data_IF_039648261267
#
_entry.id   IF_039648261267
#
_cell.length_a   1.000
_cell.length_b   1.000
_cell.length_c   1.000
_cell.angle_alpha   90.00
_cell.angle_beta   90.00
_cell.angle_gamma   90.00
#
_symmetry.space_group_name_H-M   'P 1'
#
loop_
_entity.id
_entity.type
_entity.pdbx_description
1 polymer ?
#
# COMPACT_ATOMS: atom_id res chain seq x y z
N UNK A 1 -0.90 -22.08 -2.30
CA UNK A 1 -1.91 -21.81 -1.76
C UNK A 1 -3.10 -20.66 -2.14
N UNK A 2 -3.78 -21.26 -3.29
CA UNK A 2 -4.38 -20.24 -4.23
C UNK A 2 -5.63 -19.34 -3.70
N UNK A 3 -5.74 -18.62 -3.66
CA UNK A 3 -7.27 -17.88 -2.84
C UNK A 3 -7.94 -17.58 -4.10
N UNK A 4 -8.98 -18.15 -4.26
CA UNK A 4 -9.94 -17.33 -4.72
C UNK A 4 -10.91 -16.41 -4.41
N UNK A 5 -10.88 -15.19 -4.84
CA UNK A 5 -11.13 -14.12 -4.81
C UNK A 5 -12.52 -14.41 -4.76
N UNK A 6 -13.16 -14.84 -4.02
CA UNK A 6 -14.99 -15.21 -3.45
C UNK A 6 -15.77 -14.76 -5.03
N UNK A 7 -16.63 -15.31 -5.89
CA UNK A 7 -17.48 -15.13 -6.56
C UNK A 7 -18.75 -14.84 -6.01
N UNK A 8 -18.49 -13.38 -4.66
CA UNK A 8 -20.06 -12.78 -4.99
C UNK A 8 -19.99 -11.82 -5.87
N UNK A 9 -21.02 -11.84 -6.06
CA UNK A 9 -22.00 -10.89 -7.51
C UNK A 9 -21.46 -9.87 -7.55
N UNK A 10 -20.49 -9.27 -6.37
CA UNK A 10 -20.24 -7.64 -6.42
C UNK A 10 -18.94 -7.49 -6.17
N UNK A 11 -17.58 -8.89 -6.21
CA UNK A 11 -16.32 -8.78 -5.92
C UNK A 11 -15.90 -7.90 -7.38
N UNK A 12 -16.63 -7.88 -8.70
CA UNK A 12 -16.52 -7.07 -9.74
C UNK A 12 -16.63 -5.63 -9.54
N UNK A 13 -17.24 -5.29 -8.14
CA UNK A 13 -17.07 -3.83 -7.83
C UNK A 13 -16.15 -3.39 -7.58
N UNK A 14 -15.15 -3.78 -6.81
CA UNK A 14 -13.49 -3.76 -6.51
C UNK A 14 -13.12 -3.50 -8.30
N UNK A 15 -12.27 -2.83 -8.16
CA UNK A 15 -11.00 -1.95 -8.99
C UNK A 15 -10.51 -3.29 -8.82
N UNK A 16 -9.60 -3.56 -7.62
CA UNK A 16 -8.77 -4.64 -7.90
C UNK A 16 -8.95 -5.65 -8.76
N UNK A 17 -10.49 -6.49 -8.41
CA UNK A 17 -10.78 -7.82 -9.11
C UNK A 17 -11.72 -7.72 -9.90
N UNK A 18 -12.35 -6.70 -10.53
CA UNK A 18 -13.07 -6.11 -11.64
C UNK A 18 -12.52 -6.80 -12.86
N UNK A 19 -13.22 -7.20 -13.82
CA UNK A 19 -12.75 -7.62 -15.21
C UNK A 19 -12.41 -6.44 -15.90
N UNK A 20 -11.36 -6.70 -16.78
CA UNK A 20 -10.56 -5.32 -17.77
C UNK A 20 -12.22 -5.17 -18.49
N UNK A 21 -12.27 -3.62 -18.58
CA UNK A 21 -13.53 -3.21 -19.22
C UNK A 21 -13.70 -2.01 -19.10
N UNK A 22 -14.61 -1.12 -19.70
CA UNK A 22 -15.09 0.50 -20.08
C UNK A 22 -15.05 0.66 -18.08
N UNK A 23 -15.93 0.16 -17.31
CA UNK A 23 -15.65 0.20 -15.82
C UNK A 23 -14.49 0.42 -14.98
N UNK A 24 -13.71 -0.79 -15.33
CA UNK A 24 -12.61 -1.08 -14.69
C UNK A 24 -11.60 0.30 -14.90
N UNK A 25 -11.82 0.66 -16.08
CA UNK A 25 -10.83 1.92 -16.80
C UNK A 25 -11.31 3.35 -16.17
N UNK A 26 -12.69 3.49 -15.86
CA UNK A 26 -13.21 4.43 -15.84
C UNK A 26 -12.82 4.71 -14.13
N UNK A 27 -13.12 3.66 -13.36
CA UNK A 27 -12.66 3.75 -11.76
C UNK A 27 -11.09 3.53 -11.72
N UNK A 28 -10.59 3.25 -12.39
CA UNK A 28 -9.10 3.60 -12.49
C UNK A 28 -8.59 4.74 -12.75
N UNK A 29 -9.29 5.48 -14.12
CA UNK A 29 -8.76 6.86 -13.87
C UNK A 29 -9.20 7.96 -13.08
N UNK A 30 -10.40 7.64 -12.08
CA UNK A 30 -10.84 8.01 -11.45
C UNK A 30 -9.64 8.18 -9.90
N UNK A 31 -8.88 6.92 -9.78
CA UNK A 31 -8.45 6.38 -8.42
C UNK A 31 -7.10 7.17 -8.92
N UNK A 32 -6.60 7.13 -10.10
CA UNK A 32 -5.42 8.05 -10.31
C UNK A 32 -5.36 9.36 -10.51
N UNK A 33 -6.76 9.99 -10.61
CA UNK A 33 -6.80 11.57 -11.10
C UNK A 33 -6.94 12.11 -10.15
N UNK A 34 -7.88 11.71 -9.20
CA UNK A 34 -8.40 12.45 -8.02
C UNK A 34 -7.84 11.55 -6.70
N UNK A 35 -7.48 10.32 -6.59
CA UNK A 35 -7.04 9.99 -5.25
C UNK A 35 -5.54 10.08 -5.30
N UNK A 36 -4.98 9.68 -5.92
CA UNK A 36 -3.82 9.54 -6.31
C UNK A 36 -2.76 10.74 -7.14
N UNK A 37 -3.41 11.79 -7.24
CA UNK A 37 -2.57 12.69 -8.24
C UNK A 37 -2.08 13.21 -7.38
N UNK A 38 -0.94 14.05 -7.13
CA UNK A 38 -0.20 14.93 -6.95
C UNK A 38 -0.61 16.17 -6.57
N UNK A 39 -1.65 16.74 -7.71
CA UNK A 39 -2.63 18.12 -7.09
C UNK A 39 -3.51 17.60 -5.52
N UNK A 40 -3.69 16.89 -5.21
CA UNK A 40 -4.14 16.58 -3.96
C UNK A 40 -3.19 16.82 -2.76
N UNK A 41 -3.32 18.20 -2.86
CA UNK A 41 -2.54 18.43 -1.79
C UNK A 41 -2.37 17.82 -0.20
N UNK A 42 -3.51 17.30 0.07
CA UNK A 42 -3.90 16.84 1.38
C UNK A 42 -3.47 15.28 1.79
N UNK A 43 -3.57 14.86 0.73
CA UNK A 43 -3.21 13.40 0.54
C UNK A 43 -1.73 13.39 0.89
N UNK A 44 -0.38 14.28 0.49
CA UNK A 44 0.73 14.53 0.72
C UNK A 44 1.00 15.40 2.21
N UNK A 45 0.53 16.16 2.14
CA UNK A 45 0.52 17.05 3.84
C UNK A 45 0.18 15.60 4.58
N UNK A 46 -1.09 14.63 4.64
CA UNK A 46 -1.71 13.79 5.52
C UNK A 46 -0.04 12.85 5.98
N UNK A 47 0.82 12.16 5.09
CA UNK A 47 1.83 11.75 4.95
C UNK A 47 2.92 12.76 6.03
N UNK A 48 3.29 14.01 5.63
CA UNK A 48 4.09 14.69 6.35
C UNK A 48 4.01 15.03 8.04
N UNK A 49 2.22 15.07 7.78
CA UNK A 49 1.87 15.21 9.29
C UNK A 49 1.87 14.10 10.63
N UNK A 50 1.47 12.51 9.46
CA UNK A 50 1.50 11.26 10.48
C UNK A 50 3.08 11.23 10.90
N UNK A 51 4.04 11.60 9.78
CA UNK A 51 5.72 11.41 9.82
C UNK A 51 5.99 12.08 10.97
N UNK A 52 6.13 13.24 10.56
CA UNK A 52 5.85 14.48 12.78
C UNK A 52 5.33 13.55 13.79
N UNK A 53 3.92 12.83 13.51
CA UNK A 53 3.44 12.14 14.79
C UNK A 53 4.45 11.26 15.26
N UNK A 54 5.07 10.38 14.34
CA UNK A 54 5.50 9.16 14.43
C UNK A 54 7.17 9.47 15.22
N UNK A 55 7.76 10.30 14.27
CA UNK A 55 8.63 11.12 14.98
C UNK A 55 8.56 11.56 16.78
N UNK A 56 7.59 12.44 17.10
CA UNK A 56 7.52 12.84 18.31
C UNK A 56 7.19 11.40 19.21
N UNK A 57 6.71 10.03 18.37
CA UNK A 57 6.39 9.11 19.37
C UNK A 57 7.75 8.59 19.69
N UNK A 58 8.97 8.35 18.30
CA UNK A 58 9.70 7.60 18.75
C UNK A 58 11.00 8.74 19.83
N UNK A 59 10.80 9.62 19.65
CA UNK A 59 11.28 10.75 20.73
C UNK A 59 10.99 10.68 22.19
N UNK A 60 9.86 10.59 22.36
CA UNK A 60 9.73 10.40 23.51
C UNK A 60 9.85 9.33 24.22
N UNK A 61 9.97 7.79 23.52
CA UNK A 61 11.00 6.98 23.93
C UNK A 61 12.24 6.72 23.28
N UNK A 62 12.89 7.67 23.39
CA UNK A 62 14.68 8.07 23.52
C UNK A 62 15.27 6.54 24.39
N UNK A 63 15.81 5.89 24.22
CA UNK A 63 16.76 4.70 24.74
C UNK A 63 15.75 3.96 25.56
N UNK A 64 14.58 3.36 24.98
CA UNK A 64 13.36 2.71 25.48
C UNK A 64 13.06 1.67 24.40
N UNK A 65 12.85 0.21 24.54
CA UNK A 65 12.73 -0.36 23.03
C UNK A 65 11.37 -0.13 22.66
N UNK A 66 11.30 0.17 21.23
CA UNK A 66 10.15 0.51 20.38
C UNK A 66 9.16 -0.67 19.72
N UNK A 67 8.13 -0.70 19.15
CA UNK A 67 7.69 -1.38 18.60
C UNK A 67 7.41 -0.56 17.30
N UNK A 68 8.49 -0.72 16.30
CA UNK A 68 8.87 -0.02 15.20
C UNK A 68 7.70 -0.10 14.09
N UNK A 69 7.62 -1.63 14.32
CA UNK A 69 6.18 -2.51 13.05
C UNK A 69 5.06 -1.69 13.59
N UNK A 70 4.81 -1.66 15.00
CA UNK A 70 3.53 -1.08 14.76
C UNK A 70 3.21 0.55 15.12
N UNK A 71 4.22 0.81 14.93
CA UNK A 71 4.07 3.02 14.76
C UNK A 71 4.09 2.78 13.55
N UNK A 72 4.99 2.29 12.60
CA UNK A 72 4.79 2.27 11.38
C UNK A 72 3.52 1.81 10.64
N UNK A 73 2.33 0.67 11.02
CA UNK A 73 1.69 0.45 10.75
C UNK A 73 0.65 1.45 10.71
N UNK A 74 0.40 2.20 12.48
CA UNK A 74 -0.25 3.41 12.70
C UNK A 74 -0.49 3.95 11.92
N UNK A 75 1.02 4.73 10.99
CA UNK A 75 1.32 6.28 10.70
C UNK A 75 0.83 5.80 9.22
N UNK A 76 1.33 4.29 8.21
CA UNK A 76 0.47 4.19 7.17
C UNK A 76 -0.81 4.01 7.05
N UNK A 77 -1.99 3.51 8.43
CA UNK A 77 -2.97 3.53 8.49
C UNK A 77 -3.73 4.89 8.32
N UNK A 78 -3.13 5.74 9.45
CA UNK A 78 -4.28 7.22 9.97
C UNK A 78 -3.63 8.09 8.18
N UNK A 79 -2.47 8.00 7.36
CA UNK A 79 -2.65 8.38 6.07
C UNK A 79 -3.62 7.66 5.63
N UNK A 80 -3.57 6.79 5.13
CA UNK A 80 -4.92 6.20 4.48
C UNK A 80 -6.00 6.60 4.49
N UNK A 81 -6.11 6.65 5.84
CA UNK A 81 -7.48 7.02 6.48
C UNK A 81 -7.38 8.65 6.33
N UNK A 82 -6.60 9.17 6.59
CA UNK A 82 -6.95 10.90 6.18
C UNK A 82 -7.25 11.36 5.10
N UNK A 83 -6.62 10.34 4.03
CA UNK A 83 -6.66 10.28 2.38
C UNK A 83 -7.79 10.02 2.11
N UNK A 84 -8.89 9.06 2.38
CA UNK A 84 -9.56 8.53 2.25
C UNK A 84 -11.13 8.73 3.05
N UNK A 85 -10.81 9.83 4.31
CA UNK A 85 -11.86 9.98 5.02
C UNK A 85 -11.60 11.93 5.70
N UNK A 86 -10.60 12.48 5.07
CA UNK A 86 -10.51 13.95 6.16
C UNK A 86 -10.25 13.71 7.30
N UNK A 87 -9.96 14.85 8.08
CA UNK A 87 -9.34 14.62 9.20
C UNK A 87 -10.83 14.67 10.77
N UNK A 88 -11.53 13.24 10.40
CA UNK A 88 -11.76 12.69 12.01
C UNK A 88 -11.18 11.71 12.25
N UNK A 89 -10.66 11.51 13.64
CA UNK A 89 -10.63 10.34 14.24
C UNK A 89 -11.74 9.41 15.26
N UNK A 90 -13.06 10.02 14.60
CA UNK A 90 -14.11 9.12 14.94
C UNK A 90 -14.60 8.01 13.98
N UNK A 91 -14.49 6.70 14.45
CA UNK A 91 -14.42 5.28 14.03
C UNK A 91 -13.51 4.62 13.56
N UNK A 92 -11.87 5.50 13.11
CA UNK A 92 -10.83 4.44 13.24
C UNK A 92 -10.52 3.49 13.65
N UNK A 93 -10.92 2.43 15.26
CA UNK A 93 -10.74 1.75 15.94
C UNK A 93 -11.63 0.63 15.02
N UNK A 94 -12.89 1.32 14.82
CA UNK A 94 -13.96 0.18 14.09
C UNK A 94 -13.27 -0.57 12.92
N UNK A 95 -12.76 0.81 12.09
CA UNK A 95 -12.20 0.27 10.71
C UNK A 95 -11.12 -0.52 10.83
N UNK A 96 -10.17 -0.37 11.51
CA UNK A 96 -9.32 -1.07 11.53
C UNK A 96 -9.84 -2.30 12.31
N UNK A 97 -10.70 -2.96 13.20
CA UNK A 97 -10.98 -4.13 12.81
C UNK A 97 -12.09 -4.67 11.70
N UNK A 98 -12.36 -4.11 11.33
CA UNK A 98 -12.87 -4.24 9.76
C UNK A 98 -11.86 -4.77 8.91
N UNK A 99 -10.86 -3.55 8.51
CA UNK A 99 -9.86 -4.37 7.61
C UNK A 99 -9.19 -5.57 8.04
N UNK A 100 -8.79 -5.51 9.52
CA UNK A 100 -7.95 -7.17 9.91
C UNK A 100 -8.88 -8.50 9.56
N UNK A 101 -10.21 -8.32 9.60
CA UNK A 101 -11.39 -8.91 9.19
C UNK A 101 -10.95 -9.49 8.28
N UNK A 102 -10.94 -8.63 7.27
CA UNK A 102 -11.05 -8.55 5.74
C UNK A 102 -9.61 -9.30 5.24
N UNK A 103 -8.49 -8.58 6.00
CA UNK A 103 -7.26 -9.54 5.84
C UNK A 103 -7.07 -10.84 5.80
N UNK A 104 -7.22 -11.27 6.69
CA UNK A 104 -7.72 -12.61 7.55
C UNK A 104 -8.41 -13.74 6.86
N UNK A 105 -9.85 -12.91 5.87
CA UNK A 105 -10.46 -13.62 5.36
C UNK A 105 -9.88 -13.67 3.69
N UNK A 106 -9.26 -12.82 3.05
CA UNK A 106 -8.52 -12.83 1.87
C UNK A 106 -7.25 -13.75 2.12
N UNK A 107 -6.44 -13.86 2.99
CA UNK A 107 -5.46 -14.69 3.23
C UNK A 107 -5.82 -16.00 3.60
N UNK A 108 -7.27 -16.82 4.11
CA UNK A 108 -7.76 -18.08 4.68
C UNK A 108 -7.88 -18.90 3.27
N UNK A 109 -7.43 -20.00 3.46
CA UNK A 109 -7.51 -21.01 2.30
C UNK A 109 -9.21 -21.58 2.48
N UNK A 110 -9.84 -21.82 1.64
CA UNK A 110 -11.26 -21.57 1.61
C UNK A 110 -11.24 -22.81 1.07
N UNK A 111 -11.75 -24.15 1.18
CA UNK A 111 -12.10 -25.42 0.15
C UNK A 111 -12.76 -25.26 -0.71
N UNK A 112 -13.98 -24.39 -0.43
CA UNK A 112 -15.22 -23.87 -1.54
C UNK A 112 -14.68 -23.43 -2.92
N UNK A 113 -13.78 -22.80 -2.72
CA UNK A 113 -12.80 -22.29 -3.86
C UNK A 113 -12.23 -23.11 -4.86
N UNK A 114 -11.80 -24.05 -4.62
CA UNK A 114 -11.72 -25.46 -5.48
C UNK A 114 -12.65 -26.69 -5.57
N UNK A 115 -13.60 -26.37 -4.77
CA UNK A 115 -14.40 -27.14 -4.92
C UNK A 115 -15.68 -26.95 -5.11
N UNK A 116 -16.34 -26.16 -5.74
CA UNK A 116 -17.39 -25.26 -6.34
C UNK A 116 -19.08 -26.07 -5.82
N UNK A 117 -18.57 -27.29 -5.95
CA UNK A 117 -20.05 -28.01 -5.36
C UNK A 117 -20.47 -28.37 -3.80
N UNK A 118 -18.94 -27.91 -3.48
CA UNK A 118 -19.34 -27.92 -1.20
C UNK A 118 -19.41 -26.40 -1.12
N UNK A 119 -19.60 -25.60 -1.96
CA UNK A 119 -19.69 -24.08 -1.57
C UNK A 119 -20.59 -23.60 -0.82
N UNK A 120 -21.81 -24.34 -0.69
CA UNK A 120 -23.02 -24.30 0.15
C UNK A 120 -22.93 -24.45 1.73
N UNK A 121 -21.73 -25.49 1.76
CA UNK A 121 -21.84 -25.90 3.41
C UNK A 121 -20.96 -25.30 4.28
N UNK A 122 -20.56 -24.03 3.42
CA UNK A 122 -19.51 -23.37 4.09
C UNK A 122 -18.31 -24.01 5.60
N UNK A 123 -17.82 -25.18 4.95
CA UNK A 123 -17.59 -25.61 6.28
C UNK A 123 -16.18 -25.35 7.19
N UNK A 124 -16.06 -24.29 7.02
CA UNK A 124 -14.67 -23.38 7.50
C UNK A 124 -15.25 -22.14 7.96
N UNK A 125 -16.52 -21.85 7.64
CA UNK A 125 -17.28 -20.42 8.20
C UNK A 125 -16.92 -19.10 7.25
N UNK A 126 -16.33 -19.00 6.49
CA UNK A 126 -15.79 -17.97 6.05
C UNK A 126 -16.79 -17.52 5.30
N UNK A 127 -17.49 -17.62 4.84
CA UNK A 127 -18.99 -16.97 3.97
C UNK A 127 -19.53 -16.06 4.76
N UNK A 128 -19.97 -17.27 6.07
CA UNK A 128 -20.57 -16.63 6.98
C UNK A 128 -19.98 -15.13 7.77
N UNK A 129 -18.47 -15.36 8.05
CA UNK A 129 -17.85 -14.23 8.13
C UNK A 129 -17.51 -12.99 7.39
N UNK A 130 -17.48 -13.43 6.12
CA UNK A 130 -17.49 -12.22 5.24
C UNK A 130 -18.53 -11.83 4.86
N UNK A 131 -19.54 -12.31 5.20
CA UNK A 131 -21.10 -11.69 5.21
C UNK A 131 -21.00 -10.77 6.18
N UNK A 132 -20.43 -11.08 7.46
CA UNK A 132 -20.55 -10.18 8.66
C UNK A 132 -19.80 -8.95 8.36
N UNK A 133 -18.29 -9.08 7.78
CA UNK A 133 -17.36 -8.72 7.87
C UNK A 133 -17.97 -7.07 6.73
N UNK A 134 -18.83 -7.59 5.74
CA UNK A 134 -19.18 -7.03 4.99
C UNK A 134 -20.14 -6.01 5.37
N UNK A 135 -21.56 -6.65 5.91
CA UNK A 135 -22.33 -5.53 6.87
C UNK A 135 -21.73 -4.57 7.65
N UNK A 136 -20.59 -4.57 8.26
CA UNK A 136 -19.36 -3.69 9.36
C UNK A 136 -19.29 -2.77 8.13
N UNK A 137 -18.64 -3.10 7.20
CA UNK A 137 -18.04 -1.92 6.24
C UNK A 137 -18.80 -0.85 6.14
N UNK A 138 -20.08 -1.81 5.26
CA UNK A 138 -21.34 -1.06 4.75
C UNK A 138 -21.89 -0.14 5.59
N UNK A 139 -21.85 -0.53 6.92
CA UNK A 139 -22.58 0.65 7.69
C UNK A 139 -21.12 1.56 8.15
N UNK A 140 -20.54 1.14 8.18
CA UNK A 140 -19.49 2.08 8.62
C UNK A 140 -19.25 3.65 7.15
N UNK A 141 -18.79 2.97 5.68
CA UNK A 141 -18.87 3.82 4.84
C UNK A 141 -20.34 4.19 4.72
N UNK A 142 -21.50 3.80 5.16
CA UNK A 142 -22.31 4.60 4.98
C UNK A 142 -22.85 5.70 5.94
N UNK A 143 -21.89 5.90 6.98
CA UNK A 143 -22.43 7.26 8.01
C UNK A 143 -21.18 7.51 7.12
N UNK A 144 -20.01 7.57 6.96
CA UNK A 144 -19.25 8.58 6.81
C UNK A 144 -20.19 9.14 5.05
N UNK A 145 -20.44 8.41 4.25
CA UNK A 145 -20.95 9.07 2.99
C UNK A 145 -21.94 9.84 3.27
N UNK A 146 -23.04 9.30 4.10
CA UNK A 146 -23.79 10.33 4.93
C UNK A 146 -23.70 11.90 5.93
N UNK A 147 -22.13 11.76 6.69
CA UNK A 147 -22.12 12.77 6.97
C UNK A 147 -21.22 13.71 6.26
N UNK A 148 -20.76 13.06 5.07
CA UNK A 148 -20.15 14.12 3.84
C UNK A 148 -21.31 14.92 3.27
N UNK A 149 -22.40 14.08 2.87
CA UNK A 149 -23.74 14.77 2.35
C UNK A 149 -24.26 15.61 3.15
N UNK A 150 -24.08 15.74 4.66
CA UNK A 150 -25.00 16.52 5.19
C UNK A 150 -23.82 17.87 5.64
N UNK A 151 -22.48 17.89 5.52
CA UNK A 151 -21.84 18.54 5.92
C UNK A 151 -22.11 19.48 4.16
N UNK A 152 -21.87 18.92 3.04
CA UNK A 152 -22.29 19.30 2.14
C UNK A 152 -23.19 20.32 1.66
N UNK A 153 -24.64 20.44 2.40
CA UNK A 153 -26.14 20.65 2.46
C UNK A 153 -25.85 22.50 3.21
N UNK A 154 -24.79 21.86 4.54
CA UNK A 154 -24.61 22.77 5.68
C UNK A 154 -23.82 23.94 5.15
N UNK A 155 -22.66 23.89 4.59
CA UNK A 155 -21.64 24.76 3.87
C UNK A 155 -21.99 25.10 1.94
N UNK A 156 -22.66 26.63 2.20
CA UNK A 156 -22.53 26.75 0.62
C UNK A 156 -21.18 26.75 0.68
N UNK A 157 -20.72 25.67 -0.51
CA UNK A 157 -19.73 25.00 -0.71
C UNK A 157 -18.68 26.59 -1.55
N UNK A 158 -17.89 27.31 -0.65
CA UNK A 158 -16.50 27.88 -0.93
C UNK A 158 -15.49 27.07 -1.84
N UNK A 159 -15.18 27.53 -2.97
CA UNK A 159 -14.24 26.87 -3.69
C UNK A 159 -12.99 26.53 -3.06
N UNK A 160 -13.00 26.69 -1.57
CA UNK A 160 -11.42 26.64 -1.15
C UNK A 160 -11.84 25.47 0.00
N UNK A 161 -12.97 24.84 0.13
CA UNK A 161 -13.06 23.98 1.28
C UNK A 161 -12.40 22.48 1.03
N UNK A 162 -11.39 22.21 2.02
CA UNK A 162 -10.83 20.96 1.96
C UNK A 162 -11.58 19.51 1.47
N UNK A 163 -11.08 18.66 0.18
CA UNK A 163 -12.00 17.78 -0.19
C UNK A 163 -11.60 16.20 -0.30
N UNK A 164 -12.43 15.53 0.51
CA UNK A 164 -11.44 14.25 0.50
C UNK A 164 -12.03 13.49 -0.56
N UNK A 165 -11.49 12.09 -0.83
CA UNK A 165 -11.63 10.99 -1.48
C UNK A 165 -13.40 10.86 -1.73
N UNK A 166 -14.04 10.97 -0.45
CA UNK A 166 -15.64 10.58 -0.60
C UNK A 166 -15.82 11.89 -1.11
N UNK A 167 -15.86 13.11 -0.61
CA UNK A 167 -16.00 13.89 -1.42
C UNK A 167 -15.83 14.36 -3.24
N UNK A 168 -14.55 13.87 -3.66
CA UNK A 168 -14.40 14.06 -4.90
C UNK A 168 -14.98 13.04 -5.86
N UNK A 169 -15.33 11.88 -5.12
CA UNK A 169 -16.34 10.70 -5.56
C UNK A 169 -17.62 10.98 -5.74
N UNK A 170 -18.43 11.84 -4.98
CA UNK A 170 -19.63 12.03 -4.79
C UNK A 170 -20.20 13.42 -5.62
N UNK A 171 -18.97 14.33 -6.00
CA UNK A 171 -18.86 15.55 -6.69
C UNK A 171 -18.95 14.50 -8.43
N UNK A 172 -18.07 13.65 -8.55
CA UNK A 172 -18.12 12.78 -9.88
C UNK A 172 -19.47 12.07 -9.70
N UNK A 173 -20.09 11.34 -8.84
CA UNK A 173 -21.43 10.85 -8.94
C UNK A 173 -22.14 12.25 -9.86
N UNK A 174 -22.77 13.03 -8.60
CA UNK A 174 -23.44 13.87 -8.88
C UNK A 174 -23.29 14.90 -9.92
N UNK A 175 -22.52 15.12 -10.94
CA UNK A 175 -22.14 15.79 -12.27
C UNK A 175 -22.16 14.42 -13.28
N UNK A 176 -22.08 13.38 -13.00
CA UNK A 176 -22.47 12.25 -14.12
C UNK A 176 -23.96 12.11 -14.06
N UNK A 177 -24.19 12.08 -13.11
CA UNK A 177 -26.15 12.04 -13.03
C UNK A 177 -26.73 12.87 -13.50
N UNK A 178 -26.05 14.61 -13.51
CA UNK A 178 -26.94 15.49 -14.56
C UNK A 178 -26.80 15.20 -15.91
N UNK A 179 -26.07 14.49 -16.10
CA UNK A 179 -25.40 15.01 -17.89
C UNK A 179 -26.39 13.71 -18.38
N UNK A 180 -26.34 12.43 -17.72
CA UNK A 180 -27.23 11.42 -18.12
C UNK A 180 -28.89 11.84 -18.29
N UNK A 181 -29.33 13.03 -17.51
CA UNK A 181 -30.57 13.66 -18.49
C UNK A 181 -30.59 14.41 -19.75
N UNK A 182 -29.27 14.58 -20.25
CA UNK A 182 -29.02 15.67 -21.06
C UNK A 182 -28.52 15.09 -22.44
N UNK A 183 -28.22 13.56 -22.68
CA UNK A 183 -27.77 13.06 -24.05
C UNK A 183 -28.29 11.50 -24.03
N UNK A 184 -28.76 11.25 -25.15
CA UNK A 184 -29.57 10.15 -25.62
C UNK A 184 -28.55 9.14 -26.22
N UNK A 185 -27.17 9.03 -25.88
CA UNK A 185 -25.96 8.55 -27.15
C UNK A 185 -25.10 7.69 -26.10
N UNK A 186 -25.32 6.29 -26.29
CA UNK A 186 -25.06 4.77 -26.01
C UNK A 186 -23.61 4.67 -25.95
N UNK A 187 -23.14 5.29 -25.39
CA UNK A 187 -21.50 5.16 -24.50
C UNK A 187 -22.09 5.27 -22.90
N UNK A 188 -22.15 4.07 -22.03
CA UNK A 188 -22.98 4.02 -20.90
C UNK A 188 -21.96 4.56 -20.15
N UNK A 189 -21.76 5.64 -19.92
CA UNK A 189 -20.84 6.25 -18.69
C UNK A 189 -21.29 5.37 -17.52
N UNK A 190 -20.72 4.32 -16.57
CA UNK A 190 -20.77 3.91 -15.75
C UNK A 190 -21.25 4.66 -14.47
N UNK A 191 -22.60 4.75 -14.39
CA UNK A 191 -23.26 5.46 -13.43
C UNK A 191 -22.29 4.72 -12.03
N UNK A 192 -21.42 5.76 -11.25
CA UNK A 192 -20.74 5.34 -10.16
C UNK A 192 -21.77 4.99 -9.37
N UNK A 193 -21.91 3.82 -7.88
CA UNK A 193 -23.29 3.61 -7.19
C UNK A 193 -21.94 3.75 -5.89
N UNK A 194 -22.79 3.83 -4.81
CA UNK A 194 -22.59 4.33 -3.50
C UNK A 194 -21.71 3.00 -3.19
N UNK A 195 -22.20 1.51 -3.55
CA UNK A 195 -21.90 0.68 -3.44
C UNK A 195 -20.12 0.35 -4.55
N UNK A 196 -20.09 1.09 -5.08
CA UNK A 196 -18.46 1.25 -5.71
C UNK A 196 -17.92 2.20 -5.11
N UNK A 197 -18.42 3.35 -4.38
CA UNK A 197 -17.90 4.03 -3.50
C UNK A 197 -17.02 3.58 -2.25
N UNK A 198 -17.91 2.40 -2.25
CA UNK A 198 -17.46 1.76 -1.13
C UNK A 198 -16.89 0.79 -1.10
N UNK A 199 -16.27 -0.12 -2.59
CA UNK A 199 -15.57 -0.62 -3.16
C UNK A 199 -14.20 -0.02 -3.24
N UNK A 200 -14.09 1.32 -3.55
CA UNK A 200 -12.94 1.79 -3.96
C UNK A 200 -12.20 2.51 -2.43
N UNK A 201 -13.11 2.73 -1.85
CA UNK A 201 -12.46 3.10 -0.30
C UNK A 201 -11.90 1.82 0.40
N UNK A 202 -12.64 0.54 0.46
CA UNK A 202 -11.49 -0.48 0.80
C UNK A 202 -10.59 -0.82 -0.05
N UNK A 203 -10.68 -1.22 -1.40
CA UNK A 203 -9.42 -1.24 -2.00
C UNK A 203 -7.98 -0.44 -1.52
N UNK A 204 -8.34 1.25 -1.94
CA UNK A 204 -7.29 2.04 -1.14
C UNK A 204 -7.11 1.66 0.38
N UNK A 205 -7.88 1.56 1.11
CA UNK A 205 -7.46 0.68 2.28
C UNK A 205 -6.48 -0.21 2.77
N UNK A 206 -6.91 -1.04 2.06
CA UNK A 206 -6.37 -2.76 1.82
C UNK A 206 -5.14 -1.96 1.19
N UNK A 207 -5.15 -1.60 0.36
CA UNK A 207 -4.12 -1.61 -0.69
C UNK A 207 -3.18 -0.23 -0.69
N UNK A 208 -3.10 0.84 0.53
CA UNK A 208 -2.15 2.04 1.04
C UNK A 208 -1.66 1.60 2.41
N UNK A 209 -2.31 0.91 2.97
CA UNK A 209 -1.92 0.71 4.81
C UNK A 209 -0.68 -0.44 4.31
N UNK A 210 -1.25 -2.00 4.68
CA UNK A 210 -0.57 -3.01 5.15
C UNK A 210 0.59 -3.20 4.02
N UNK A 211 0.89 -2.98 2.89
CA UNK A 211 1.85 -3.16 1.80
C UNK A 211 3.14 -1.81 2.25
N UNK A 212 2.67 -0.65 2.57
CA UNK A 212 3.96 0.45 2.45
C UNK A 212 4.00 0.32 4.02
N UNK A 213 3.37 0.13 4.81
CA UNK A 213 3.78 -0.48 6.28
C UNK A 213 5.09 -1.57 6.29
N UNK A 214 4.85 -2.78 5.41
CA UNK A 214 5.70 -3.75 5.27
C UNK A 214 6.60 -3.28 4.48
N UNK A 215 6.79 -2.82 3.18
CA UNK A 215 8.15 -2.06 2.76
C UNK A 215 8.66 -1.43 4.05
N UNK A 216 8.57 -0.21 4.53
CA UNK A 216 9.01 0.46 5.65
C UNK A 216 9.92 -0.42 6.73
N UNK A 217 9.12 -1.47 7.26
CA UNK A 217 9.23 -2.30 8.21
C UNK A 217 10.77 -2.94 7.67
N UNK A 218 10.59 -3.52 6.69
CA UNK A 218 11.65 -4.37 5.68
C UNK A 218 13.16 -3.63 5.83
N UNK A 219 12.81 -2.31 5.22
CA UNK A 219 13.84 -1.35 5.11
C UNK A 219 14.00 -1.20 6.38
N UNK A 220 14.29 -1.17 7.40
CA UNK A 220 14.42 -0.79 8.47
C UNK A 220 14.75 -2.17 9.50
N UNK A 221 14.54 -3.35 9.22
CA UNK A 221 15.27 -4.73 9.42
C UNK A 221 16.39 -5.04 8.50
N UNK A 222 15.62 -4.60 7.05
CA UNK A 222 17.64 -5.02 6.21
C UNK A 222 18.65 -4.27 6.73
N UNK A 223 18.44 -2.99 7.13
CA UNK A 223 19.23 -1.99 7.41
C UNK A 223 20.21 -2.62 8.52
N UNK A 224 19.39 -2.63 9.98
CA UNK A 224 19.48 -2.87 11.20
C UNK A 224 20.34 -4.12 11.21
N UNK A 225 20.11 -4.93 10.29
CA UNK A 225 20.84 -6.45 9.98
C UNK A 225 22.39 -6.60 9.15
N UNK A 226 22.46 -5.15 8.27
CA UNK A 226 23.33 -5.01 7.83
C UNK A 226 23.63 -3.76 8.26
N UNK A 227 24.45 -3.24 9.35
CA UNK A 227 25.10 -2.06 10.19
C UNK A 227 26.09 -1.53 8.60
N UNK A 228 26.60 -1.46 7.97
CA UNK A 228 27.39 -1.00 6.83
C UNK A 228 26.89 -0.10 6.25
N UNK A 229 25.58 -1.01 5.67
CA UNK A 229 24.95 -0.43 4.59
C UNK A 229 24.03 0.47 5.46
N UNK A 230 23.36 0.60 6.68
CA UNK A 230 22.99 1.57 7.13
C UNK A 230 23.57 2.24 7.65
N UNK A 231 24.83 2.39 8.23
CA UNK A 231 26.21 3.65 8.42
C UNK A 231 26.33 4.30 6.91
N UNK A 232 26.22 3.56 5.68
CA UNK A 232 26.57 4.51 4.75
C UNK A 232 25.36 5.29 4.31
N UNK A 233 24.02 5.04 4.23
CA UNK A 233 22.72 5.96 4.45
C UNK A 233 22.83 6.95 5.09
N UNK A 234 23.13 7.23 6.56
CA UNK A 234 23.17 8.16 7.48
C UNK A 234 24.51 8.81 7.45
N UNK A 235 25.41 8.36 6.91
CA UNK A 235 26.55 9.23 6.33
C UNK A 235 25.75 9.96 4.97
N UNK A 236 25.11 9.29 3.96
CA UNK A 236 24.35 9.96 3.12
C UNK A 236 23.69 11.26 3.29
N UNK A 237 22.79 10.64 4.65
CA UNK A 237 21.75 11.73 4.79
C UNK A 237 22.47 13.13 5.84
N UNK A 238 23.61 12.95 6.61
CA UNK A 238 24.33 13.71 7.00
C UNK A 238 25.06 14.67 5.82
N UNK A 239 25.57 14.38 4.79
CA UNK A 239 26.68 14.87 3.90
C UNK A 239 25.15 15.67 3.14
N UNK A 240 24.33 14.91 2.72
CA UNK A 240 22.93 15.75 1.49
C UNK A 240 22.60 17.07 2.84
N UNK A 241 22.34 16.76 3.44
CA UNK A 241 20.78 17.30 4.71
C UNK A 241 21.53 18.01 5.94
N UNK A 242 22.76 17.74 6.35
CA UNK A 242 23.55 18.10 7.63
C UNK A 242 22.76 17.49 9.00
N UNK A 243 23.13 17.91 10.04
CA UNK A 243 22.71 17.41 11.37
C UNK A 243 21.54 18.96 11.85
N UNK A 244 21.82 19.81 11.65
CA UNK A 244 21.21 20.93 12.36
C UNK A 244 19.77 20.96 11.57
N UNK A 245 19.06 20.14 10.77
CA UNK A 245 17.34 20.46 10.29
C UNK A 245 17.35 19.20 10.22
N UNK A 246 16.07 19.13 9.91
CA UNK A 246 15.27 17.80 9.50
C UNK A 246 15.57 17.35 7.85
N UNK A 247 15.19 16.60 7.69
CA UNK A 247 14.83 16.03 5.80
C UNK A 247 13.53 17.09 5.30
N UNK A 248 13.82 17.53 4.38
CA UNK A 248 12.94 18.10 3.67
C UNK A 248 12.76 17.19 2.15
N UNK A 249 11.67 16.88 1.62
CA UNK A 249 11.41 16.95 0.31
C UNK A 249 11.97 16.91 -0.89
N UNK A 250 12.87 18.11 -1.00
CA UNK A 250 13.78 18.54 -1.74
C UNK A 250 14.99 17.95 -1.75
N UNK A 251 15.54 17.09 -0.49
CA UNK A 251 16.71 16.45 -0.67
C UNK A 251 16.65 14.99 -0.64
N UNK A 252 15.31 14.64 -0.79
CA UNK A 252 15.10 13.22 -1.15
C UNK A 252 15.74 12.82 -2.25
N UNK A 253 15.73 13.18 -3.04
CA UNK A 253 15.82 13.51 -4.89
C UNK A 253 17.46 13.31 -4.71
N UNK A 254 18.17 13.49 -3.48
CA UNK A 254 19.74 13.76 -3.42
C UNK A 254 20.06 12.30 -2.97
N UNK A 255 19.17 11.99 -1.93
CA UNK A 255 19.34 10.46 -1.01
C UNK A 255 19.68 9.36 -2.21
N UNK A 256 20.71 9.05 -3.00
CA UNK A 256 21.02 7.92 -3.58
C UNK A 256 21.51 6.60 -3.41
N UNK A 257 22.18 6.75 -2.14
CA UNK A 257 22.27 5.36 -1.62
C UNK A 257 20.95 5.11 -0.57
N UNK A 258 20.42 6.08 -0.06
CA UNK A 258 18.82 5.46 0.67
C UNK A 258 18.04 4.96 -0.27
N UNK A 259 17.76 5.16 -1.59
CA UNK A 259 16.88 4.80 -2.83
C UNK A 259 17.59 3.26 -3.18
N UNK A 260 18.86 3.53 -3.51
CA UNK A 260 19.40 2.15 -3.76
C UNK A 260 18.84 1.10 -2.71
N UNK A 261 18.69 1.28 -1.34
CA UNK A 261 18.03 0.15 0.11
C UNK A 261 17.07 0.25 -0.37
N UNK A 262 16.10 0.95 -0.56
CA UNK A 262 14.65 1.07 -0.54
C UNK A 262 14.29 -0.05 -1.88
N UNK A 263 15.27 0.32 -2.96
CA UNK A 263 14.92 -0.41 -4.78
C UNK A 263 15.33 -2.09 -3.77
N UNK A 264 16.48 -1.77 -3.12
CA UNK A 264 16.83 -3.69 -2.79
C UNK A 264 15.86 -4.67 -2.06
N UNK A 265 15.45 -3.98 -0.86
CA UNK A 265 14.77 -4.19 0.04
C UNK A 265 12.97 -4.68 -1.04
N UNK A 266 13.29 -3.78 -1.85
CA UNK A 266 11.21 -3.82 -2.60
C UNK A 266 11.81 -5.08 -3.78
N UNK A 267 12.77 -5.37 -4.13
CA UNK A 267 13.51 -7.00 -4.60
C UNK A 267 13.51 -7.77 -4.04
N UNK A 268 13.95 -8.16 -2.45
CA UNK A 268 13.91 -9.50 -1.81
C UNK A 268 12.56 -9.22 -1.19
N UNK A 269 11.94 -8.18 -0.18
CA UNK A 269 10.77 -8.35 0.38
C UNK A 269 9.55 -7.43 -0.47
N UNK A 270 8.92 -7.91 -1.93
CA UNK A 270 7.86 -7.63 -2.68
C UNK A 270 6.60 -7.50 -1.59
N UNK A 271 6.07 -6.23 -1.49
CA UNK A 271 4.85 -6.75 -0.12
C UNK A 271 4.20 -7.70 -1.05
N UNK A 272 3.82 -7.32 -2.16
CA UNK A 272 3.04 -8.64 -2.44
C UNK A 272 3.49 -9.51 -3.39
N UNK A 273 4.21 -10.89 -2.85
CA UNK A 273 4.88 -11.57 -3.75
C UNK A 273 4.24 -12.68 -5.01
N UNK A 274 3.17 -12.44 -5.32
CA UNK A 274 2.13 -13.13 -6.27
C UNK A 274 1.20 -12.01 -7.00
N UNK A 275 1.25 -11.78 -7.87
CA UNK A 275 0.65 -10.86 -8.86
C UNK A 275 -0.32 -11.58 -9.41
N UNK A 276 -1.84 -11.28 -9.43
CA UNK A 276 -2.87 -12.33 -9.63
C UNK A 276 -3.44 -11.33 -11.36
N UNK A 277 -3.72 -12.30 -12.14
CA UNK A 277 -4.21 -11.94 -13.08
C UNK A 277 -5.12 -13.13 -13.54
N UNK A 278 -6.44 -13.08 -14.44
CA UNK A 278 -6.72 -13.72 -15.31
C UNK A 278 -6.82 -13.19 -17.06
N UNK A 279 -6.76 -14.65 -17.87
CA UNK A 279 -6.61 -14.26 -19.25
C UNK A 279 -8.18 -13.91 -19.95
N UNK A 280 -8.13 -12.74 -20.61
CA UNK A 280 -9.40 -11.79 -21.34
C UNK A 280 -10.07 -13.00 -22.36
N UNK A 281 -9.18 -13.48 -23.21
CA UNK A 281 -9.29 -14.34 -24.41
C UNK A 281 -8.04 -15.42 -24.24
N UNK A 282 -8.19 -16.00 -25.35
CA UNK A 282 -7.51 -17.05 -25.46
C UNK A 282 -6.04 -16.89 -26.06
N UNK A 283 -4.78 -17.30 -25.45
CA UNK A 283 -3.56 -16.76 -25.86
C UNK A 283 -2.38 -17.66 -25.72
N UNK A 284 -1.63 -17.36 -26.57
CA UNK A 284 -0.02 -18.06 -26.50
C UNK A 284 0.80 -17.51 -25.68
N UNK A 285 1.55 -18.35 -25.00
CA UNK A 285 2.82 -17.24 -24.22
C UNK A 285 3.75 -18.67 -24.00
N UNK A 286 4.68 -18.18 -24.89
CA UNK A 286 5.86 -19.13 -25.06
C UNK A 286 6.13 -20.50 -26.05
N UNK A 287 4.82 -20.62 -27.08
CA UNK A 287 4.20 -22.12 -27.46
C UNK A 287 3.61 -22.51 -26.78
N UNK A 288 3.22 -22.18 -25.75
CA UNK A 288 1.67 -23.13 -24.88
C UNK A 288 0.40 -22.03 -25.03
N UNK A 289 -0.35 -22.76 -25.35
CA UNK A 289 -2.05 -22.32 -25.57
C UNK A 289 -1.97 -22.05 -23.99
N UNK A 290 -3.33 -21.28 -23.74
CA UNK A 290 -3.73 -20.67 -22.13
C UNK A 290 -5.27 -20.04 -22.93
N UNK A 291 -6.14 -20.91 -22.36
CA UNK A 291 -7.20 -20.72 -22.38
C UNK A 291 -8.20 -19.69 -22.09
N UNK A 292 -8.80 -18.72 -22.21
CA UNK A 292 -9.78 -17.28 -22.11
C UNK A 292 -9.70 -18.28 -19.97
N UNK A 293 -10.19 -17.12 -19.71
CA UNK A 293 -10.29 -17.24 -17.97
C UNK A 293 -9.47 -17.96 -17.12
N UNK A 294 -8.10 -18.35 -18.07
CA UNK A 294 -7.14 -18.99 -16.62
C UNK A 294 -6.43 -18.11 -16.22
N UNK A 295 -6.20 -18.46 -14.75
CA UNK A 295 -6.04 -17.80 -14.00
C UNK A 295 -4.04 -17.80 -14.17
N UNK A 296 -3.78 -16.97 -13.94
CA UNK A 296 -2.37 -16.35 -13.88
C UNK A 296 -1.54 -15.69 -12.80
N UNK A 297 -0.18 -16.30 -12.27
CA UNK A 297 0.05 -15.85 -11.00
C UNK A 297 1.82 -15.36 -11.51
N UNK A 298 1.89 -14.12 -11.69
CA UNK A 298 3.34 -13.78 -11.78
C UNK A 298 4.21 -13.07 -10.38
N UNK A 299 5.12 -14.60 -10.07
CA UNK A 299 5.70 -14.78 -8.86
C UNK A 299 6.62 -13.46 -9.08
N UNK A 300 6.51 -12.31 -8.80
CA UNK A 300 7.24 -11.14 -8.28
C UNK A 300 9.12 -11.82 -7.57
N UNK A 301 8.13 -12.48 -6.23
CA UNK A 301 9.47 -12.75 -5.52
C UNK A 301 10.46 -13.78 -6.04
N UNK A 302 9.63 -14.95 -6.78
CA UNK A 302 11.02 -15.45 -7.32
C UNK A 302 11.58 -14.77 -8.29
N UNK A 303 11.15 -14.14 -9.29
CA UNK A 303 11.49 -13.18 -10.32
C UNK A 303 12.89 -12.53 -9.62
N UNK A 304 12.69 -11.75 -8.60
CA UNK A 304 13.20 -11.03 -7.79
C UNK A 304 15.08 -11.63 -7.42
N UNK A 305 14.79 -13.04 -7.47
CA UNK A 305 15.59 -13.94 -6.97
C UNK A 305 16.11 -14.72 -8.16
N UNK A 306 15.90 -14.71 -9.31
CA UNK A 306 16.22 -15.55 -10.07
C UNK A 306 18.22 -15.17 -10.05
N UNK A 307 18.33 -16.14 -10.54
CA UNK A 307 20.03 -15.83 -10.60
C UNK A 307 20.57 -15.84 -12.47
N UNK A 308 19.95 -15.87 -13.24
CA UNK A 308 20.04 -15.33 -14.47
C UNK A 308 19.96 -13.44 -14.27
N UNK A 309 19.43 -12.64 -13.41
CA UNK A 309 18.68 -11.95 -13.80
C UNK A 309 19.78 -10.85 -12.57
N UNK A 310 19.39 -11.47 -11.19
CA UNK A 310 20.65 -10.64 -10.29
C UNK A 310 21.41 -11.64 -9.77
N UNK A 311 22.79 -11.00 -9.58
CA UNK A 311 23.65 -11.76 -9.11
C UNK A 311 23.91 -11.65 -7.95
N UNK A 312 24.26 -12.60 -6.98
CA UNK A 312 23.79 -12.75 -5.67
C UNK A 312 22.53 -12.83 -5.07
N UNK A 313 21.14 -13.53 -5.70
CA UNK A 313 20.14 -12.89 -5.72
C UNK A 313 19.63 -12.26 -3.83
N UNK A 314 20.19 -14.01 -3.00
CA UNK A 314 19.75 -13.71 -1.73
C UNK A 314 20.28 -13.30 -1.10
N UNK A 315 21.24 -12.05 -1.26
CA UNK A 315 22.19 -10.92 -0.65
C UNK A 315 21.22 -9.74 -0.66
N UNK A 316 21.18 -9.07 0.53
CA UNK A 316 20.70 -7.72 0.26
C UNK A 316 22.37 -7.28 -0.01
N UNK A 317 21.82 -6.38 -1.25
CA UNK A 317 23.51 -5.61 -1.72
C UNK A 317 22.89 -3.84 -2.23
N UNK A 318 22.62 -3.29 -1.31
CA UNK A 318 21.79 -2.30 -2.14
C UNK A 318 23.04 -1.62 -3.13
N UNK A 319 24.15 -1.92 -2.80
CA UNK A 319 25.11 -1.04 -3.98
C UNK A 319 24.68 -1.54 -5.56
N UNK A 320 24.18 -2.91 -5.34
CA UNK A 320 24.09 -3.24 -7.18
C UNK A 320 23.17 -1.95 -8.13
N UNK A 321 22.39 -1.50 -7.04
CA UNK A 321 21.37 -0.26 -8.11
C UNK A 321 22.52 1.29 -8.08
N UNK A 322 23.87 1.34 -7.32
CA UNK A 322 24.48 2.18 -8.18
C UNK A 322 25.10 1.82 -9.65
N UNK A 323 24.93 0.80 -10.08
CA UNK A 323 25.88 0.09 -11.30
C UNK A 323 25.02 0.90 -12.35
N UNK A 324 25.29 1.54 -13.24
CA UNK A 324 24.83 2.15 -14.04
C UNK A 324 23.96 0.74 -14.94
N UNK A 325 22.86 1.26 -15.86
CA UNK A 325 21.86 0.26 -16.20
C UNK A 325 20.98 -1.06 -15.98
N UNK A 326 21.02 -1.05 -14.07
CA UNK A 326 20.22 -1.78 -13.34
C UNK A 326 19.14 -1.33 -13.59
N UNK A 327 18.32 -2.35 -13.69
CA UNK A 327 16.53 -2.60 -13.56
C UNK A 327 16.22 -1.64 -12.85
N UNK A 328 15.10 -1.19 -13.17
CA UNK A 328 13.83 0.13 -12.91
C UNK A 328 12.24 -0.45 -12.72
N UNK A 329 11.90 -0.09 -11.57
CA UNK A 329 10.36 -0.50 -11.58
C UNK A 329 9.65 0.23 -12.38
N UNK A 330 10.29 1.73 -13.11
CA UNK A 330 9.31 2.74 -13.51
C UNK A 330 9.54 2.45 -15.03
N UNK A 331 10.50 1.32 -15.41
CA UNK A 331 10.34 1.10 -16.89
C UNK A 331 9.84 -0.12 -17.10
N UNK A 332 9.96 -0.25 -18.36
CA UNK A 332 9.98 -2.15 -19.27
C UNK A 332 10.95 -3.22 -18.26
N UNK A 333 11.42 -3.03 -17.24
CA UNK A 333 12.39 -4.32 -16.76
C UNK A 333 11.67 -5.28 -15.96
N UNK A 334 11.41 -6.15 -16.52
CA UNK A 334 10.34 -7.25 -15.83
C UNK A 334 11.22 -7.91 -14.93
N UNK A 335 13.01 -8.48 -14.67
CA UNK A 335 13.09 -8.30 -13.68
C UNK A 335 13.37 -8.02 -12.28
N UNK A 336 12.55 -6.65 -12.34
CA UNK A 336 12.19 -5.86 -10.90
C UNK A 336 10.72 -5.18 -11.24
N UNK A 337 10.07 -5.84 -10.58
CA UNK A 337 8.01 -5.60 -11.08
C UNK A 337 8.05 -5.53 -9.20
N UNK A 338 8.56 -4.91 -8.39
CA UNK A 338 7.63 -4.90 -7.42
C UNK A 338 5.72 -3.76 -7.04
N UNK A 339 5.60 -3.26 -8.10
CA UNK A 339 4.14 -2.44 -8.46
C UNK A 339 3.23 -3.00 -9.24
N UNK A 340 3.92 -4.79 -9.85
CA UNK A 340 3.68 -5.34 -11.22
C UNK A 340 3.60 -3.91 -12.63
N UNK A 341 3.38 -4.64 -13.18
CA UNK A 341 3.51 -3.72 -14.69
C UNK A 341 2.32 -3.80 -15.74
N UNK A 342 2.44 -3.10 -17.02
CA UNK A 342 1.05 -3.16 -17.90
C UNK A 342 -0.20 -2.56 -17.17
N UNK A 343 -1.12 -2.96 -17.71
CA UNK A 343 -2.80 -2.45 -17.39
C UNK A 343 -2.90 -2.13 -15.67
N UNK A 344 -2.26 -3.74 -15.27
CA UNK A 344 -3.10 -3.88 -13.59
C UNK A 344 -1.20 -3.14 -12.51
N UNK A 345 -0.89 -2.33 -13.02
CA UNK A 345 -0.08 -1.62 -12.47
C UNK A 345 -0.08 -0.64 -11.11
N UNK A 346 0.57 -0.92 -10.20
CA UNK A 346 0.07 -0.05 -9.06
C UNK A 346 -0.65 1.30 -9.41
N UNK A 347 -1.87 1.69 -8.57
CA UNK A 347 -2.54 3.23 -9.23
C UNK A 347 -1.72 4.18 -7.74
N UNK A 348 -1.29 3.69 -6.72
CA UNK A 348 -1.06 4.33 -5.83
C UNK A 348 0.52 4.21 -5.34
N UNK A 349 1.37 3.85 -6.48
CA UNK A 349 2.75 3.80 -6.19
C UNK A 349 3.33 5.05 -5.89
N UNK A 350 3.18 6.05 -6.85
CA UNK A 350 3.55 7.34 -6.25
C UNK A 350 3.64 7.81 -4.75
N UNK A 351 2.09 7.81 -4.87
CA UNK A 351 2.00 7.67 -2.77
C UNK A 351 2.62 7.19 -1.86
N UNK A 352 2.95 5.43 -2.06
CA UNK A 352 3.32 4.95 -1.27
C UNK A 352 5.03 4.47 -1.25
N UNK A 353 5.44 5.25 -2.80
CA UNK A 353 6.43 5.59 -2.32
C UNK A 353 7.21 6.81 -1.80
N UNK A 354 6.31 7.90 -1.83
CA UNK A 354 6.67 9.28 -1.14
C UNK A 354 6.13 8.94 0.48
N UNK A 355 5.58 8.04 1.01
CA UNK A 355 5.01 7.61 2.29
C UNK A 355 6.38 6.89 2.66
N UNK A 356 6.94 5.75 2.12
CA UNK A 356 8.27 5.27 1.88
C UNK A 356 9.50 5.72 2.25
N UNK A 357 9.56 6.81 1.22
CA UNK A 357 10.62 7.43 1.53
C UNK A 357 11.05 8.40 2.38
N UNK A 358 10.30 9.85 2.57
CA UNK A 358 9.73 10.52 4.07
C UNK A 358 10.31 9.64 5.09
N UNK A 359 9.72 8.68 5.29
CA UNK A 359 9.01 8.01 6.33
C UNK A 359 11.02 7.15 7.15
N UNK A 360 11.45 6.64 5.86
CA UNK A 360 12.70 5.81 6.29
C UNK A 360 13.76 6.84 6.44
N UNK A 361 13.71 8.16 5.49
CA UNK A 361 14.64 9.35 5.73
C UNK A 361 15.15 9.36 6.98
N UNK A 362 13.40 9.93 7.57
CA UNK A 362 13.05 11.05 8.94
C UNK A 362 13.77 10.04 9.85
N UNK A 363 13.62 8.42 10.14
CA UNK A 363 13.42 7.17 10.59
C UNK A 363 14.79 7.25 11.17
N UNK A 364 16.02 7.26 9.92
CA UNK A 364 17.11 7.30 9.95
C UNK A 364 17.76 8.16 10.17
N UNK A 365 17.69 9.53 9.50
CA UNK A 365 18.01 10.68 10.07
C UNK A 365 18.24 11.22 11.45
N UNK A 366 16.87 11.56 11.75
CA UNK A 366 16.70 11.82 13.24
C UNK A 366 17.13 10.88 14.32
N UNK A 367 16.96 9.32 14.02
CA UNK A 367 17.75 8.67 14.79
C UNK A 367 18.81 7.65 14.76
N UNK A 368 19.53 7.18 15.47
CA UNK A 368 20.10 6.07 15.22
C UNK A 368 19.67 4.57 15.82
N UNK A 369 19.76 3.52 15.90
CA UNK A 369 18.66 2.45 16.12
C UNK A 369 19.60 1.12 16.52
N UNK A 370 19.25 0.60 17.82
CA UNK A 370 19.82 -0.82 18.02
C UNK A 370 18.81 -1.35 18.78
N UNK A 371 19.77 -2.98 18.44
CA UNK A 371 18.43 -3.76 18.22
C UNK A 371 18.39 -3.94 19.83
N UNK A 372 17.31 -4.70 21.01
CA UNK A 372 17.07 -4.59 21.89
C UNK A 372 17.99 -5.32 22.70
N UNK A 373 18.22 -5.30 24.12
CA UNK A 373 18.78 -6.45 25.09
C UNK A 373 20.64 -6.87 24.24
N UNK A 374 20.79 -6.50 23.77
CA UNK A 374 22.01 -6.24 23.09
C UNK A 374 22.01 -7.63 21.78
N UNK A 375 20.85 -7.95 21.73
CA UNK A 375 21.33 -8.81 20.36
C UNK A 375 21.86 -8.23 18.73
N UNK A 376 22.35 -9.24 18.81
CA UNK A 376 23.50 -9.08 17.41
C UNK A 376 22.76 -9.08 16.06
N UNK A 377 22.97 -8.30 15.04
CA UNK A 377 22.17 -7.87 13.45
C UNK A 377 21.34 -9.24 13.06
N UNK A 378 22.80 -10.39 13.44
CA UNK A 378 22.96 -11.91 12.78
C UNK A 378 21.43 -12.53 13.48
N UNK A 379 21.38 -12.40 14.16
CA UNK A 379 20.35 -12.95 15.41
C UNK A 379 18.57 -12.23 14.94
N UNK A 380 18.47 -11.38 14.17
CA UNK A 380 17.25 -10.33 13.89
C UNK A 380 16.44 -11.62 13.16
N UNK A 381 15.22 -11.61 13.56
CA UNK A 381 14.15 -13.12 12.37
C UNK A 381 13.77 -12.21 11.31
N UNK A 382 14.27 -12.73 10.06
CA UNK A 382 13.69 -11.80 8.99
C UNK A 382 13.09 -13.32 8.06
N UNK A 383 12.40 -13.78 8.74
CA UNK A 383 11.19 -14.70 8.50
C UNK A 383 9.54 -13.66 8.28
N UNK A 384 9.32 -14.15 7.14
CA UNK A 384 7.84 -13.51 6.60
C UNK A 384 6.78 -14.50 7.45
N UNK A 385 5.14 -13.65 6.95
CA UNK A 385 4.48 -14.43 7.05
C UNK A 385 3.55 -14.86 5.56
N UNK A 386 3.75 -15.90 5.20
CA UNK A 386 2.33 -15.93 4.00
C UNK A 386 1.33 -15.49 3.56
N UNK A 387 1.05 -14.71 3.08
CA UNK A 387 -0.38 -14.38 2.75
C UNK A 387 -0.74 -13.37 1.68
N UNK A 388 -1.65 -12.82 1.66
CA UNK A 388 -1.69 -11.67 0.51
C UNK A 388 -0.47 -11.08 0.38
N UNK A 389 -0.18 -10.33 0.99
CA UNK A 389 1.34 -9.95 1.62
C UNK A 389 2.21 -10.30 2.43
N UNK A 390 3.26 -9.83 2.29
CA UNK A 390 4.01 -10.86 3.09
C UNK A 390 5.14 -9.71 4.02
N UNK A 391 4.45 -9.53 4.99
CA UNK A 391 5.00 -8.76 6.19
C UNK A 391 6.37 -9.73 7.11
N UNK A 392 6.77 -9.05 8.16
CA UNK A 392 7.35 -10.21 8.67
C UNK A 392 6.33 -10.76 9.46
N UNK A 393 6.99 -11.79 10.34
CA UNK A 393 6.64 -12.83 11.37
C UNK A 393 6.30 -12.25 12.74
N UNK A 394 7.53 -11.50 13.03
CA UNK A 394 7.59 -10.99 14.18
C UNK A 394 8.03 -9.18 13.60
N UNK A 395 6.98 -8.56 14.81
CA UNK A 395 7.19 -7.39 14.62
C UNK A 395 8.73 -6.22 14.76
N UNK A 396 9.20 -5.92 13.77
CA UNK A 396 10.46 -5.19 14.37
C UNK A 396 10.11 -4.14 15.79
N UNK A 397 11.43 -4.75 16.78
CA UNK A 397 11.72 -3.81 17.93
C UNK A 397 13.17 -3.07 17.89
N UNK A 398 12.64 -1.65 17.91
CA UNK A 398 14.37 -0.99 18.31
C UNK A 398 14.39 -0.10 19.13
N UNK A 399 15.61 0.05 19.45
CA UNK A 399 15.97 0.93 20.66
C UNK A 399 16.47 2.79 19.90
N UNK A 400 15.60 3.56 19.80
CA UNK A 400 16.25 4.77 19.23
C UNK A 400 16.92 6.25 20.00
N UNK A 401 17.70 6.05 19.66
CA UNK A 401 18.81 7.47 20.29
C UNK A 401 19.08 8.31 19.19
N UNK A 402 18.91 9.99 19.73
CA UNK A 402 18.73 10.98 18.63
C UNK A 402 19.85 11.20 18.48
N UNK A 403 20.21 11.49 16.82
CA UNK A 403 21.04 11.61 15.85
C UNK A 403 21.13 12.94 15.67
N UNK A 404 20.31 13.85 15.03
CA UNK A 404 20.18 15.36 15.27
C UNK A 404 20.09 15.69 15.94
N UNK A 405 20.95 17.75 15.90
CA UNK A 405 21.66 18.48 17.02
C UNK A 405 20.00 19.12 16.65
N UNK A 406 19.22 19.38 15.69
CA UNK A 406 17.89 20.19 15.81
C UNK A 406 17.07 19.64 16.71
N UNK A 407 15.78 20.38 17.00
CA UNK A 407 14.74 19.94 17.57
C UNK A 407 13.77 18.95 16.95
N UNK A 408 13.20 17.98 17.32
CA UNK A 408 12.24 17.19 16.38
C UNK A 408 10.79 17.05 16.04
#
# INVERSE_FOLDING_TARGET
MIVQIWPLPTTVLYMAFAHYGPFWRQMRKLCVMKLFSRKRAESWESVRDEVDSMLKTVEANIGKPVNLGELIFTLTMNITYRAAFGAKNEGQDEFIKILQEFSKLFGAFNMSDFIPWLGWIDPQGLSARLVKARKALDRFIDSIIDDHIQKRKQNNFSEDAETDMVDDMLAFYGEEARKVDESDDLQKAISLTKDNIKAIIMDVMFGGTETVASAIEWVMAELMKSPEDQKRVQQELAEVVGLERRVEESDIDKLTFLKCALKETLRMHPPIPLLLHETSEDAEVAGYFIPKQTRVMINAYAIGRDKNSWEDPDAFKPSRFLKPGVPDFKGNHFEFIPFGSGRRSCPGMQLGLYTLDLAVAHLLHCFTWELPDGMKPSELDMTDMFGLTAPRATRLVAVPSKRVLCPL
#
